data_IF_893084278358
#
_entry.id   IF_893084278358
#
_cell.length_a   1.000
_cell.length_b   1.000
_cell.length_c   1.000
_cell.angle_alpha   90.00
_cell.angle_beta   90.00
_cell.angle_gamma   90.00
#
_symmetry.space_group_name_H-M   'P 1'
#
loop_
_entity.id
_entity.type
_entity.pdbx_description
1 polymer ?
#
# COMPACT_ATOMS: atom_id res chain seq x y z
N UNK A 1 -34.80 13.31 -1.31
CA UNK A 1 -34.01 14.42 -1.94
C UNK A 1 -32.46 13.45 -2.04
N UNK A 2 -31.78 13.30 -0.74
CA UNK A 2 -30.49 13.06 0.02
C UNK A 2 -29.69 12.39 -0.71
N UNK A 3 -30.35 10.82 -0.81
CA UNK A 3 -29.55 10.10 -1.70
C UNK A 3 -29.11 10.01 -3.34
N UNK A 4 -29.57 10.74 -4.28
CA UNK A 4 -29.49 11.23 -5.08
C UNK A 4 -27.95 12.39 -5.11
N UNK A 5 -27.71 13.24 -4.35
CA UNK A 5 -26.97 14.05 -4.06
C UNK A 5 -25.92 13.80 -3.01
N UNK A 6 -25.75 12.40 -2.83
CA UNK A 6 -24.84 11.78 -2.26
C UNK A 6 -24.24 11.09 -3.17
N UNK A 7 -24.43 10.50 -4.12
CA UNK A 7 -23.64 9.89 -5.24
C UNK A 7 -23.09 10.62 -6.27
N UNK A 8 -23.98 11.89 -6.26
CA UNK A 8 -23.23 12.84 -7.44
C UNK A 8 -22.00 13.57 -6.65
N UNK A 9 -21.76 13.27 -5.40
CA UNK A 9 -21.17 14.23 -4.70
C UNK A 9 -19.67 13.41 -4.89
N UNK A 10 -19.96 11.58 -4.97
CA UNK A 10 -19.00 10.65 -4.82
C UNK A 10 -18.22 10.56 -6.00
N UNK A 11 -19.15 10.73 -7.36
CA UNK A 11 -18.62 10.74 -8.69
C UNK A 11 -17.52 11.70 -8.60
N UNK A 12 -17.88 13.18 -8.27
CA UNK A 12 -17.37 14.38 -8.55
C UNK A 12 -16.20 13.87 -8.18
N UNK A 13 -15.88 13.42 -7.19
CA UNK A 13 -14.46 13.32 -6.17
C UNK A 13 -13.69 12.33 -6.74
N UNK A 14 -14.44 11.33 -7.72
CA UNK A 14 -13.59 10.14 -7.91
C UNK A 14 -13.19 10.77 -9.38
N UNK A 15 -13.98 11.69 -9.98
CA UNK A 15 -13.88 12.19 -11.32
C UNK A 15 -12.59 12.91 -11.53
N UNK A 16 -12.09 14.08 -10.43
CA UNK A 16 -11.22 14.64 -10.41
C UNK A 16 -10.05 13.67 -9.74
N UNK A 17 -9.72 12.96 -9.16
CA UNK A 17 -8.91 11.86 -9.09
C UNK A 17 -8.47 11.22 -10.01
N UNK A 18 -9.51 10.72 -11.23
CA UNK A 18 -9.08 10.09 -12.09
C UNK A 18 -8.45 11.12 -13.61
N UNK A 19 -8.65 12.45 -13.07
CA UNK A 19 -7.75 13.67 -14.34
C UNK A 19 -6.79 13.72 -13.66
N UNK A 20 -6.28 13.27 -12.92
CA UNK A 20 -4.28 13.37 -11.87
C UNK A 20 -4.28 12.28 -12.48
N UNK A 21 -4.83 10.71 -12.05
CA UNK A 21 -4.21 9.30 -12.62
C UNK A 21 -3.16 9.26 -13.71
N UNK A 22 -4.25 9.93 -14.74
CA UNK A 22 -3.37 9.53 -16.39
C UNK A 22 -1.82 10.91 -15.81
N UNK A 23 -1.95 11.74 -15.24
CA UNK A 23 -0.33 12.22 -15.40
C UNK A 23 0.53 11.36 -14.31
N UNK A 24 0.15 11.43 -13.19
CA UNK A 24 0.63 10.58 -12.71
C UNK A 24 1.76 9.14 -12.95
N UNK A 25 0.69 8.44 -13.93
CA UNK A 25 1.45 7.34 -14.51
C UNK A 25 2.26 7.65 -15.73
N UNK A 26 1.63 8.53 -16.31
CA UNK A 26 2.91 9.35 -17.30
C UNK A 26 3.99 9.61 -16.59
N UNK A 27 3.98 10.57 -15.98
CA UNK A 27 5.04 11.03 -14.50
C UNK A 27 6.17 9.65 -14.48
N UNK A 28 5.35 8.79 -13.82
CA UNK A 28 5.97 7.34 -13.41
C UNK A 28 6.63 6.53 -14.34
N UNK A 29 5.95 6.41 -15.62
CA UNK A 29 6.41 5.83 -16.62
C UNK A 29 7.90 6.52 -17.13
N UNK A 30 7.89 7.95 -17.34
CA UNK A 30 8.89 8.62 -17.83
C UNK A 30 10.24 8.20 -16.93
N UNK A 31 9.96 8.67 -15.82
CA UNK A 31 11.28 8.16 -14.67
C UNK A 31 11.23 6.53 -14.37
N UNK A 32 10.62 5.78 -14.68
CA UNK A 32 10.71 4.31 -15.30
C UNK A 32 10.69 3.40 -14.00
N UNK A 33 9.64 4.59 -12.98
CA UNK A 33 9.18 4.36 -11.96
C UNK A 33 8.18 3.11 -11.84
N UNK A 34 8.97 1.67 -10.52
CA UNK A 34 7.75 1.21 -9.69
C UNK A 34 7.16 1.60 -9.07
N UNK A 35 6.35 1.89 -8.90
CA UNK A 35 5.11 2.26 -8.15
C UNK A 35 4.06 1.69 -7.25
N UNK A 36 4.44 1.63 -6.23
CA UNK A 36 3.39 0.22 -5.08
C UNK A 36 2.64 1.50 -4.11
N UNK A 37 1.11 0.76 -4.25
CA UNK A 37 0.09 1.53 -3.14
C UNK A 37 -0.06 0.53 -2.19
N UNK A 38 0.88 0.82 -1.20
CA UNK A 38 0.53 -0.59 -0.32
C UNK A 38 -0.72 0.36 0.86
N UNK A 39 -1.51 -0.32 1.16
CA UNK A 39 -2.66 -0.76 1.85
C UNK A 39 -2.83 -1.84 3.09
N UNK A 40 -3.14 -1.00 4.15
CA UNK A 40 -3.64 -1.84 5.42
C UNK A 40 -4.76 -1.70 6.06
N UNK A 41 -5.03 -2.78 7.18
CA UNK A 41 -5.64 -2.08 8.65
C UNK A 41 -4.93 -1.79 8.97
N UNK A 42 -5.11 -0.62 10.29
CA UNK A 42 -3.95 -0.45 10.87
C UNK A 42 -3.51 -1.45 11.78
N UNK A 43 -2.08 -1.02 12.20
CA UNK A 43 -1.26 -2.20 13.13
C UNK A 43 -1.25 -3.56 12.42
N UNK A 44 -1.71 -3.96 11.24
CA UNK A 44 -1.08 -4.79 9.94
C UNK A 44 0.19 -5.27 10.20
N UNK A 45 1.18 -4.11 10.31
CA UNK A 45 2.93 -3.63 10.52
C UNK A 45 3.22 -3.07 9.14
N UNK A 46 2.35 -2.18 8.41
CA UNK A 46 2.46 -1.91 6.97
C UNK A 46 3.93 -0.99 7.15
N UNK A 47 3.76 -0.34 7.96
CA UNK A 47 5.77 0.71 8.04
C UNK A 47 6.91 -0.26 8.19
N UNK A 48 6.42 -1.40 9.53
CA UNK A 48 7.36 -2.15 9.84
C UNK A 48 8.05 -3.26 8.38
N UNK A 49 7.13 -3.85 7.68
CA UNK A 49 7.56 -4.17 6.35
C UNK A 49 8.29 -3.16 5.21
N UNK A 50 7.87 -1.93 5.65
CA UNK A 50 8.25 -1.43 4.33
C UNK A 50 9.43 -1.05 4.77
N UNK A 51 10.20 -0.75 6.16
CA UNK A 51 11.18 -0.49 6.74
C UNK A 51 12.37 -1.36 6.31
N UNK A 52 11.88 -2.46 6.66
CA UNK A 52 12.60 -3.87 6.43
C UNK A 52 13.12 -4.00 4.94
N UNK A 53 12.05 -3.62 4.05
CA UNK A 53 12.32 -3.66 3.02
C UNK A 53 13.29 -2.56 2.57
N UNK A 54 12.98 -1.30 2.66
CA UNK A 54 13.97 -0.55 2.62
C UNK A 54 15.25 -0.70 3.23
N UNK A 55 16.02 -1.76 4.01
CA UNK A 55 17.58 -2.17 4.73
C UNK A 55 17.61 -2.50 3.89
N UNK A 56 16.90 -3.84 3.08
CA UNK A 56 17.66 -4.39 1.86
C UNK A 56 17.65 -4.35 0.23
N UNK A 57 17.13 -3.15 0.58
CA UNK A 57 17.18 -2.42 -1.27
C UNK A 57 17.67 -1.23 -1.20
N UNK A 58 18.02 -0.40 -0.60
CA UNK A 58 17.91 1.04 0.03
C UNK A 58 19.98 1.46 -0.97
N UNK A 59 20.76 0.33 -1.15
CA UNK A 59 21.88 -0.50 -1.62
C UNK A 59 21.65 -0.49 -3.35
N UNK A 60 20.83 -1.22 -3.30
CA UNK A 60 20.97 -1.55 -4.72
C UNK A 60 20.22 -1.29 -5.55
N UNK A 61 18.74 -0.49 -5.16
CA UNK A 61 17.68 0.29 -6.03
C UNK A 61 17.43 1.59 -5.73
N UNK A 62 17.48 2.31 -6.10
CA UNK A 62 16.93 3.50 -5.69
C UNK A 62 15.56 3.93 -5.10
N UNK A 63 15.61 4.29 -3.69
CA UNK A 63 14.09 4.42 -3.23
C UNK A 63 13.59 5.27 -2.65
N UNK A 64 12.35 5.64 -2.81
CA UNK A 64 11.42 7.04 -2.33
C UNK A 64 10.23 6.46 -1.73
N UNK A 65 9.71 7.37 -0.91
CA UNK A 65 8.39 6.93 -0.01
C UNK A 65 7.63 8.20 -0.44
N UNK A 66 6.47 8.18 -0.14
CA UNK A 66 5.41 8.73 0.43
C UNK A 66 4.78 8.47 1.47
N UNK A 67 4.33 8.80 2.16
CA UNK A 67 3.98 8.24 3.55
C UNK A 67 2.64 9.17 3.98
N UNK A 68 1.25 8.63 3.85
CA UNK A 68 0.29 8.98 4.61
C UNK A 68 -0.44 8.52 5.41
N UNK A 69 -0.25 9.64 6.83
CA UNK A 69 -1.06 9.47 8.09
C UNK A 69 -1.80 10.36 8.30
N UNK A 70 -2.78 10.24 9.39
CA UNK A 70 -3.26 11.16 10.25
C UNK A 70 -2.96 12.39 10.96
N UNK A 71 -2.32 12.32 11.45
CA UNK A 71 -1.80 12.70 13.20
C UNK A 71 0.02 12.51 13.02
N UNK A 72 0.45 12.06 13.12
CA UNK A 72 2.04 11.43 13.44
C UNK A 72 3.35 11.23 13.21
N UNK A 73 4.17 11.74 13.06
CA UNK A 73 5.17 11.51 12.29
C UNK A 73 6.41 10.39 12.30
N UNK A 74 5.17 9.80 13.14
CA UNK A 74 6.42 8.29 14.30
C UNK A 74 6.65 7.40 12.73
N UNK A 75 5.83 7.07 12.03
CA UNK A 75 6.14 6.21 10.94
C UNK A 75 6.99 6.70 9.32
N UNK A 76 6.60 8.14 9.77
CA UNK A 76 7.79 9.15 8.46
C UNK A 76 8.81 9.12 9.09
N UNK A 77 9.13 9.35 10.62
CA UNK A 77 10.52 9.01 10.86
C UNK A 77 10.95 7.77 10.98
N UNK A 78 10.63 6.69 11.31
CA UNK A 78 11.06 5.41 11.22
C UNK A 78 11.50 4.74 9.74
N UNK A 79 10.72 5.70 8.75
CA UNK A 79 11.26 5.36 7.23
C UNK A 79 12.23 6.43 6.81
N UNK A 80 12.50 7.62 7.27
CA UNK A 80 13.96 8.52 7.37
C UNK A 80 14.94 7.74 7.63
N UNK A 81 14.72 7.12 8.96
CA UNK A 81 15.66 6.22 9.84
C UNK A 81 16.44 5.00 9.11
N UNK A 82 15.73 4.78 8.29
CA UNK A 82 16.34 4.05 6.76
C UNK A 82 17.36 4.63 5.88
N UNK A 83 17.55 5.79 5.86
CA UNK A 83 17.94 6.45 5.16
C UNK A 83 18.07 7.13 3.85
N UNK A 84 16.52 6.56 3.63
CA UNK A 84 15.54 6.69 2.17
C UNK A 84 14.84 7.68 2.28
N UNK A 85 14.91 8.94 1.28
CA UNK A 85 14.42 10.38 1.28
C UNK A 85 12.51 9.85 1.75
N UNK A 86 11.97 10.67 2.51
CA UNK A 86 10.82 10.27 2.64
C UNK A 86 9.78 11.36 3.29
N UNK A 87 8.39 11.59 1.97
CA UNK A 87 7.67 12.47 2.30
C UNK A 87 6.48 12.41 2.88
N UNK A 88 5.88 13.12 3.88
CA UNK A 88 4.98 12.75 4.95
C UNK A 88 3.52 13.87 4.37
N UNK A 89 2.84 13.49 4.23
CA UNK A 89 1.39 13.73 3.68
C UNK A 89 0.16 13.79 5.26
N UNK A 90 -0.12 15.00 5.90
CA UNK A 90 -0.70 14.77 6.88
C UNK A 90 -2.42 15.22 6.51
N UNK A 91 -2.99 14.09 6.27
CA UNK A 91 -4.25 13.80 6.00
C UNK A 91 -5.35 14.50 6.74
N UNK A 92 -4.86 14.94 8.06
CA UNK A 92 -5.82 15.43 9.00
C UNK A 92 -6.67 14.43 9.26
N UNK A 93 -8.16 14.88 8.94
CA UNK A 93 -9.37 13.56 9.05
C UNK A 93 -9.60 12.68 7.56
N UNK A 94 -8.25 12.63 6.75
CA UNK A 94 -8.56 12.35 5.56
C UNK A 94 -8.47 10.28 5.66
N UNK A 95 -8.98 9.79 5.31
CA UNK A 95 -8.97 8.63 5.84
C UNK A 95 -8.11 7.71 4.40
N UNK A 96 -7.51 8.24 3.46
CA UNK A 96 -6.86 7.74 1.97
C UNK A 96 -6.31 8.78 1.39
N UNK A 97 -4.99 8.74 0.91
CA UNK A 97 -4.57 9.68 -0.24
C UNK A 97 -5.27 9.62 -1.71
N UNK A 98 -5.19 10.51 -2.16
CA UNK A 98 -5.88 10.64 -3.52
C UNK A 98 -4.89 11.09 -4.46
N UNK A 99 -4.93 11.03 -5.51
CA UNK A 99 -4.08 11.49 -7.07
C UNK A 99 -3.25 12.71 -6.89
N UNK A 100 -3.72 13.57 -6.45
CA UNK A 100 -3.46 15.29 -6.18
C UNK A 100 -2.39 14.92 -4.92
N UNK A 101 -2.60 14.52 -3.79
CA UNK A 101 -1.72 14.62 -2.67
C UNK A 101 -0.61 13.90 -3.23
N UNK A 102 -0.49 12.56 -3.81
CA UNK A 102 0.52 11.75 -4.26
C UNK A 102 1.27 12.68 -5.39
N UNK A 103 0.54 13.80 -6.55
CA UNK A 103 1.54 14.37 -7.68
C UNK A 103 2.13 15.26 -6.50
N UNK A 104 1.24 16.32 -5.43
CA UNK A 104 2.22 17.37 -5.29
C UNK A 104 3.01 17.03 -4.51
N UNK A 105 3.15 15.19 -3.46
CA UNK A 105 4.36 14.66 -2.66
C UNK A 105 5.70 14.54 -3.63
N UNK A 106 5.22 13.97 -5.14
CA UNK A 106 6.62 13.85 -5.94
C UNK A 106 7.06 14.79 -5.98
N UNK A 107 6.91 16.15 -6.28
CA UNK A 107 7.78 17.35 -6.57
C UNK A 107 8.38 17.78 -5.15
N UNK A 108 8.77 16.76 -4.08
CA UNK A 108 9.32 17.41 -3.16
C UNK A 108 10.26 16.32 -2.87
N UNK A 109 10.24 14.84 -3.61
CA UNK A 109 11.08 13.85 -3.38
C UNK A 109 12.61 14.29 -4.44
N UNK A 110 13.63 13.83 -4.01
CA UNK A 110 14.77 13.99 -4.95
C UNK A 110 14.60 12.98 -6.64
N UNK A 111 14.90 13.38 -7.02
CA UNK A 111 14.78 11.98 -8.44
C UNK A 111 15.21 10.53 -8.16
N UNK A 112 14.23 9.99 -8.52
CA UNK A 112 14.55 8.18 -8.08
C UNK A 112 14.27 7.67 -9.71
N UNK A 113 14.64 8.34 -10.35
CA UNK A 113 14.72 7.56 -11.91
C UNK A 113 15.05 5.62 -11.95
N UNK A 114 14.54 5.11 -12.51
CA UNK A 114 14.38 3.58 -12.61
C UNK A 114 14.41 2.72 -11.04
N UNK A 115 13.68 3.96 -10.12
CA UNK A 115 13.99 3.35 -8.73
C UNK A 115 12.23 2.89 -8.24
N UNK A 116 12.07 2.75 -7.26
CA UNK A 116 10.94 2.55 -6.51
C UNK A 116 10.39 3.20 -6.04
N UNK A 117 9.02 3.79 -5.86
CA UNK A 117 8.19 4.53 -5.10
C UNK A 117 7.45 3.81 -4.47
N UNK A 118 7.49 3.67 -3.13
CA UNK A 118 6.61 3.64 -2.47
C UNK A 118 5.41 4.51 -1.59
N UNK A 119 4.33 4.29 -2.07
CA UNK A 119 3.50 5.13 -1.35
C UNK A 119 2.79 4.16 -0.22
N UNK A 120 3.08 4.59 1.11
CA UNK A 120 2.25 4.10 2.54
C UNK A 120 1.19 4.81 2.37
N UNK A 121 -0.04 3.95 2.66
CA UNK A 121 -1.84 4.82 2.24
C UNK A 121 -1.91 4.58 3.67
N UNK A 122 -2.62 5.34 4.44
CA UNK A 122 -3.52 5.41 5.46
C UNK A 122 -4.09 4.21 6.04
N UNK A 123 -4.14 4.09 7.12
CA UNK A 123 -4.40 2.40 7.60
C UNK A 123 -6.00 2.13 7.53
N UNK A 124 -6.35 1.94 6.31
CA UNK A 124 -7.74 1.57 6.02
C UNK A 124 -8.06 0.83 4.86
N UNK A 125 -9.25 -0.32 4.84
CA UNK A 125 -9.15 -1.28 3.68
C UNK A 125 -10.59 -0.58 2.94
N UNK A 126 -11.40 0.24 2.91
CA UNK A 126 -12.42 0.98 2.43
C UNK A 126 -12.15 2.08 1.53
N UNK A 127 -11.67 3.15 1.95
CA UNK A 127 -11.70 4.28 1.32
C UNK A 127 -10.50 4.39 0.33
N UNK A 128 -9.02 3.83 0.29
CA UNK A 128 -8.50 3.66 -0.46
C UNK A 128 -8.23 2.41 -1.71
N UNK A 129 -9.44 1.66 -1.88
CA UNK A 129 -10.20 0.57 -2.41
C UNK A 129 -10.34 1.42 -3.79
N UNK A 130 -10.72 2.55 -3.64
CA UNK A 130 -11.64 3.49 -5.26
C UNK A 130 -10.77 4.59 -5.31
N UNK A 131 -9.78 4.26 -4.74
CA UNK A 131 -8.70 5.63 -5.43
C UNK A 131 -7.33 5.10 -5.96
N UNK A 132 -7.37 5.40 -7.06
CA UNK A 132 -6.16 5.04 -7.89
C UNK A 132 -5.27 6.59 -7.71
N UNK A 133 -4.05 5.79 -7.84
CA UNK A 133 -3.04 6.82 -7.47
C UNK A 133 -1.95 6.74 -8.47
N UNK A 134 -2.31 6.25 -9.64
CA UNK A 134 -1.01 5.83 -10.43
C UNK A 134 -0.52 4.84 -10.35
N UNK A 135 -0.43 4.55 -9.43
CA UNK A 135 0.04 3.25 -9.02
C UNK A 135 0.17 1.86 -10.07
N UNK A 136 1.43 1.03 -10.18
CA UNK A 136 1.48 0.08 -10.84
C UNK A 136 0.89 -1.12 -9.97
N UNK A 137 0.75 -1.28 -8.75
CA UNK A 137 0.58 -2.35 -8.06
C UNK A 137 -0.22 -1.68 -6.87
N UNK A 138 -1.73 -2.44 -6.29
CA UNK A 138 -2.02 -2.00 -5.38
C UNK A 138 -1.63 -3.13 -4.47
N UNK A 139 -1.06 -3.32 -2.89
CA UNK A 139 -0.27 -4.37 -2.07
C UNK A 139 -1.29 -4.09 -1.17
N UNK A 140 -2.32 -5.02 -0.89
CA UNK A 140 -2.96 -5.48 0.43
C UNK A 140 -2.50 -6.18 1.72
N UNK A 141 -1.70 -5.66 2.61
CA UNK A 141 -0.89 -6.12 3.36
C UNK A 141 -2.20 -6.43 4.71
N UNK A 142 -1.91 -7.59 5.02
CA UNK A 142 -3.00 -8.30 6.19
C UNK A 142 -1.92 -8.90 7.46
N UNK A 143 -2.52 -9.38 8.36
CA UNK A 143 -1.67 -9.75 9.70
C UNK A 143 -2.41 -10.90 10.37
N UNK A 144 -1.61 -11.70 10.68
CA UNK A 144 -2.27 -13.15 11.07
C UNK A 144 -3.19 -12.63 12.27
N UNK A 145 -2.65 -11.42 13.15
CA UNK A 145 -3.66 -11.21 14.20
C UNK A 145 -5.08 -10.46 13.94
N UNK A 146 -5.37 -10.49 12.30
CA UNK A 146 -6.73 -10.00 12.23
C UNK A 146 -7.49 -11.31 11.46
N UNK A 147 -8.84 -11.30 11.27
CA UNK A 147 -9.66 -12.40 10.81
C UNK A 147 -9.10 -12.88 9.14
N UNK A 148 -9.52 -14.41 9.03
CA UNK A 148 -9.10 -14.72 7.37
C UNK A 148 -10.12 -14.54 6.62
N UNK A 149 -11.49 -14.11 7.36
CA UNK A 149 -12.35 -13.44 6.39
C UNK A 149 -12.12 -11.79 5.96
N UNK A 150 -11.43 -11.29 5.95
CA UNK A 150 -11.37 -9.44 6.04
C UNK A 150 -11.21 -9.68 4.44
N UNK A 151 -10.63 -10.66 3.63
CA UNK A 151 -10.77 -10.59 2.30
C UNK A 151 -12.35 -10.37 1.83
N UNK A 152 -13.17 -11.46 2.71
CA UNK A 152 -14.62 -11.42 2.28
C UNK A 152 -15.49 -10.15 2.84
N UNK A 153 -14.63 -9.13 3.86
CA UNK A 153 -15.66 -8.01 4.70
C UNK A 153 -15.08 -7.08 3.64
N UNK A 154 -14.05 -6.89 3.26
CA UNK A 154 -13.26 -5.83 2.34
C UNK A 154 -13.26 -6.19 1.14
N UNK A 155 -13.84 -6.79 0.15
CA UNK A 155 -13.89 -7.23 -1.24
C UNK A 155 -13.66 -6.28 -2.15
N UNK A 156 -13.60 -5.03 -2.23
CA UNK A 156 -13.56 -4.07 -3.53
C UNK A 156 -11.63 -3.70 -2.91
N UNK A 157 -11.15 -3.81 -2.21
CA UNK A 157 -9.68 -3.63 -1.56
C UNK A 157 -9.24 -4.66 -2.60
N UNK A 158 -9.48 -6.12 -2.18
CA UNK A 158 -8.53 -7.23 -2.56
C UNK A 158 -9.04 -7.65 -3.70
N UNK A 159 -10.24 -7.04 -4.64
CA UNK A 159 -10.31 -7.15 -6.29
C UNK A 159 -9.75 -6.26 -6.62
N UNK A 160 -9.19 -4.98 -6.33
CA UNK A 160 -8.22 -4.09 -6.55
C UNK A 160 -6.70 -3.99 -6.24
N UNK A 161 -6.71 -5.05 -5.29
CA UNK A 161 -4.89 -5.81 -5.22
C UNK A 161 -4.44 -6.55 -6.33
N UNK A 162 -3.05 -6.92 -6.46
CA UNK A 162 -2.66 -7.26 -6.97
C UNK A 162 -1.90 -8.47 -6.28
N UNK A 163 -1.02 -8.11 -5.29
CA UNK A 163 -0.92 -8.76 -4.20
C UNK A 163 -1.43 -8.74 -2.97
N UNK A 164 -1.85 -9.26 -2.23
CA UNK A 164 -1.61 -9.73 -0.79
C UNK A 164 -0.70 -10.38 -0.19
N UNK A 165 0.10 -9.36 1.10
CA UNK A 165 1.29 -9.97 1.72
C UNK A 165 0.38 -10.20 3.44
N UNK A 166 0.65 -11.38 3.70
CA UNK A 166 0.26 -12.42 5.04
C UNK A 166 1.35 -11.70 5.94
N UNK A 167 1.24 -10.82 6.78
CA UNK A 167 2.50 -10.29 7.53
C UNK A 167 2.29 -10.92 8.99
N UNK A 168 3.51 -10.76 9.84
CA UNK A 168 3.16 -11.00 11.15
C UNK A 168 3.32 -12.69 11.18
N UNK A 169 3.74 -13.68 10.62
CA UNK A 169 3.51 -15.23 10.48
C UNK A 169 4.70 -16.17 11.84
N UNK A 170 5.10 -15.67 12.17
CA UNK A 170 6.05 -15.33 13.48
C UNK A 170 4.78 -15.97 14.62
N UNK A 171 3.77 -14.75 14.95
CA UNK A 171 2.65 -14.98 15.56
C UNK A 171 1.59 -16.24 15.48
N UNK A 172 2.07 -16.96 14.22
CA UNK A 172 0.78 -17.88 13.84
C UNK A 172 0.70 -19.23 14.78
N UNK A 173 1.79 -19.48 15.56
CA UNK A 173 1.58 -20.36 16.88
C UNK A 173 0.85 -20.11 17.97
N UNK A 174 0.82 -18.39 17.79
CA UNK A 174 0.18 -17.79 19.27
C UNK A 174 -1.32 -17.48 19.31
N UNK A 175 -1.95 -17.89 17.75
CA UNK A 175 -3.33 -16.81 17.36
C UNK A 175 -3.75 -17.72 16.48
N UNK A 176 -5.72 -17.78 16.81
CA UNK A 176 -6.10 -18.78 15.73
C UNK A 176 -6.45 -17.74 14.43
N UNK A 177 -5.31 -18.13 13.66
CA UNK A 177 -6.02 -17.68 11.92
C UNK A 177 -5.36 -19.05 10.68
N UNK A 178 -6.49 -19.02 10.04
CA UNK A 178 -6.23 -20.28 9.65
C UNK A 178 -5.68 -19.48 8.17
N UNK A 179 -4.54 -19.57 7.36
CA UNK A 179 -3.46 -18.96 6.29
C UNK A 179 -4.23 -19.72 5.04
N UNK A 180 -4.87 -21.20 5.03
CA UNK A 180 -4.95 -21.61 3.76
C UNK A 180 -6.52 -20.81 3.57
N UNK A 181 -7.44 -20.93 4.66
CA UNK A 181 -8.87 -20.39 4.57
C UNK A 181 -8.53 -18.64 4.06
N UNK A 182 -7.96 -18.15 4.55
CA UNK A 182 -7.41 -16.94 4.08
C UNK A 182 -7.12 -17.03 2.48
N UNK A 183 -6.15 -17.48 2.17
CA UNK A 183 -6.08 -17.40 0.60
C UNK A 183 -6.99 -17.74 0.32
N UNK A 184 -7.96 -19.04 0.36
CA UNK A 184 -8.96 -19.40 -0.24
C UNK A 184 -9.88 -17.96 -0.47
N UNK A 185 -10.25 -17.12 0.16
CA UNK A 185 -11.24 -15.91 0.69
C UNK A 185 -10.92 -14.87 -0.21
N UNK A 186 -9.43 -14.85 -0.80
CA UNK A 186 -8.66 -13.82 -0.69
C UNK A 186 -8.89 -13.78 -2.61
N UNK A 187 -8.84 -15.23 -2.98
CA UNK A 187 -8.94 -15.92 -4.16
C UNK A 187 -10.25 -15.78 -4.67
N UNK A 188 -11.27 -15.98 -3.77
CA UNK A 188 -12.80 -16.03 -4.06
C UNK A 188 -13.51 -14.44 -4.51
N UNK A 189 -12.96 -13.42 -3.94
CA UNK A 189 -13.02 -12.12 -4.10
C UNK A 189 -12.01 -12.08 -5.61
N UNK A 190 -10.64 -12.40 -5.58
CA UNK A 190 -9.91 -12.06 -6.98
C UNK A 190 -9.19 -13.14 -7.25
N UNK A 191 -9.20 -14.09 -8.26
CA UNK A 191 -8.89 -15.48 -8.65
C UNK A 191 -7.26 -15.32 -9.19
N UNK A 192 -6.71 -13.97 -9.32
CA UNK A 192 -5.54 -13.64 -9.94
C UNK A 192 -4.66 -12.86 -8.88
N UNK A 193 -4.92 -12.86 -7.49
CA UNK A 193 -4.39 -12.00 -6.50
C UNK A 193 -3.24 -12.71 -6.06
N UNK A 194 -2.09 -12.58 -5.90
CA UNK A 194 -0.52 -13.29 -5.94
C UNK A 194 -0.66 -13.02 -4.16
N UNK A 195 -0.28 -14.21 -3.45
CA UNK A 195 -0.11 -13.96 -2.00
C UNK A 195 1.40 -14.59 -1.71
N UNK A 196 2.07 -13.53 -0.72
CA UNK A 196 3.06 -13.75 -0.22
C UNK A 196 3.29 -13.70 1.48
N UNK A 197 3.78 -14.36 2.60
CA UNK A 197 3.85 -14.94 3.43
C UNK A 197 4.74 -14.37 4.31
N UNK A 198 4.54 -13.41 4.89
CA UNK A 198 6.15 -13.12 5.69
C UNK A 198 5.66 -12.42 7.43
N UNK A 199 7.19 -12.25 7.51
CA UNK A 199 7.43 -12.13 9.10
C UNK A 199 8.51 -10.60 8.57
N UNK A 200 7.65 -9.52 8.93
CA UNK A 200 8.94 -8.34 8.64
C UNK A 200 9.48 -8.03 10.11
N UNK A 201 9.31 -9.06 10.87
CA UNK A 201 9.72 -9.02 12.43
C UNK A 201 11.41 -9.68 12.37
N UNK A 202 11.03 -10.97 11.85
CA UNK A 202 12.13 -12.42 11.62
C UNK A 202 12.85 -12.70 10.80
N UNK A 203 12.45 -11.38 9.71
CA UNK A 203 12.73 -11.79 7.97
C UNK A 203 12.19 -12.98 7.37
N UNK A 204 11.41 -13.87 8.00
CA UNK A 204 10.81 -14.86 6.94
C UNK A 204 9.94 -14.59 6.12
N UNK A 205 10.36 -15.22 4.72
CA UNK A 205 9.04 -14.86 3.56
C UNK A 205 9.96 -13.25 3.04
N UNK A 206 10.57 -12.90 3.44
CA UNK A 206 11.33 -11.69 2.59
C UNK A 206 11.57 -11.64 1.26
N UNK A 207 12.50 -12.80 1.36
CA UNK A 207 13.12 -13.28 0.00
C UNK A 207 11.96 -13.14 -1.02
N UNK A 208 11.24 -13.86 -0.60
CA UNK A 208 9.87 -13.91 -1.64
C UNK A 208 9.20 -12.31 -2.24
N UNK A 209 9.06 -12.08 -1.32
CA UNK A 209 8.86 -10.27 -1.25
C UNK A 209 9.69 -9.74 -2.18
N UNK A 210 11.04 -9.57 -1.93
CA UNK A 210 11.93 -8.71 -2.72
C UNK A 210 12.14 -9.33 -3.78
N UNK A 211 11.89 -10.68 -4.05
CA UNK A 211 12.38 -11.13 -5.53
C UNK A 211 10.69 -11.02 -5.98
N UNK A 212 9.67 -10.88 -5.46
CA UNK A 212 8.70 -10.38 -6.19
C UNK A 212 8.94 -8.94 -7.09
N UNK A 213 9.65 -7.89 -5.66
CA UNK A 213 9.71 -6.59 -6.43
C UNK A 213 10.64 -6.35 -7.38
N UNK A 214 11.64 -7.28 -7.39
CA UNK A 214 12.66 -7.41 -8.78
C UNK A 214 12.07 -7.52 -9.75
N UNK A 215 10.54 -8.34 -9.94
CA UNK A 215 10.13 -9.09 -11.00
C UNK A 215 9.18 -7.90 -11.32
N UNK A 216 8.89 -7.46 -10.64
CA UNK A 216 7.00 -6.57 -10.42
C UNK A 216 7.39 -4.99 -11.67
#
# INVERSE_FOLDING_TARGET
MGQRQLIAIEMDVLAKNNALVAHNREHFDEAALLVLNLVSSPGSGKTTLLCETLRQLADKRPCAVIEGDQQTSRDADRIRATGVPAVQINTGKGCHLDAKMVHDACHQLPANEGGILFIENVGNLVCPASFDLGEKYKVAILSVTEGEEKPLKYPDMFAAAQLMVINKTDLLPYVSFDVARCIENAKRVNPYIQVIQVSATTGEGMDAWLNWLASA
#
